data_IF_833658328734
#
_entry.id   IF_833658328734
#
_cell.length_a   1.000
_cell.length_b   1.000
_cell.length_c   1.000
_cell.angle_alpha   90.00
_cell.angle_beta   90.00
_cell.angle_gamma   90.00
#
_symmetry.space_group_name_H-M   'P 1'
#
loop_
_entity.id
_entity.type
_entity.pdbx_description
1 polymer ?
#
# COMPACT_ATOMS: atom_id res chain seq x y z
N UNK A 1 15.79 -16.29 -6.42
CA UNK A 1 14.61 -15.42 -6.08
C UNK A 1 13.49 -16.44 -6.52
N UNK A 2 13.22 -17.45 -7.38
CA UNK A 2 12.03 -18.18 -8.22
C UNK A 2 11.61 -18.71 -7.11
N UNK A 3 12.25 -19.41 -6.22
CA UNK A 3 12.03 -20.29 -5.12
C UNK A 3 11.03 -19.63 -3.71
N UNK A 4 11.29 -18.38 -3.79
CA UNK A 4 10.81 -17.12 -3.28
C UNK A 4 9.56 -16.47 -3.61
N UNK A 5 8.80 -16.27 -4.60
CA UNK A 5 7.82 -16.24 -5.80
C UNK A 5 7.13 -17.21 -5.59
N UNK A 6 7.67 -18.26 -5.70
CA UNK A 6 6.73 -19.91 -5.52
C UNK A 6 6.39 -19.95 -4.22
N UNK A 7 7.40 -19.50 -3.11
CA UNK A 7 6.66 -19.80 -1.41
C UNK A 7 5.34 -18.55 -1.30
N UNK A 8 5.63 -17.44 -1.90
CA UNK A 8 4.64 -16.39 -1.37
C UNK A 8 3.21 -16.87 -2.51
N UNK A 9 3.75 -17.01 -3.60
CA UNK A 9 2.57 -17.59 -4.48
C UNK A 9 1.52 -18.75 -3.69
N UNK A 10 2.43 -19.97 -3.42
CA UNK A 10 1.96 -20.79 -2.47
C UNK A 10 1.51 -20.54 -1.64
N UNK A 11 1.34 -19.83 -0.89
CA UNK A 11 1.56 -19.19 0.76
C UNK A 11 0.00 -18.45 0.33
N UNK A 12 0.23 -17.60 -0.77
CA UNK A 12 -1.29 -16.77 -0.70
C UNK A 12 -2.62 -17.53 -1.12
N UNK A 13 -2.39 -18.78 -2.02
CA UNK A 13 -3.64 -20.04 -2.43
C UNK A 13 -3.76 -20.24 -1.29
N UNK A 14 -2.60 -21.09 -0.04
CA UNK A 14 -3.33 -21.49 1.36
C UNK A 14 -4.26 -20.57 2.22
N UNK A 15 -3.90 -19.24 2.15
CA UNK A 15 -4.26 -18.40 2.72
C UNK A 15 -6.06 -17.79 2.55
N UNK A 16 -6.01 -18.64 0.94
CA UNK A 16 -6.99 -17.74 0.44
C UNK A 16 -8.08 -18.90 0.55
N UNK A 17 -7.64 -19.78 0.59
CA UNK A 17 -8.25 -21.09 0.75
C UNK A 17 -8.57 -21.40 2.14
N UNK A 18 -7.96 -21.36 2.97
CA UNK A 18 -8.49 -20.94 4.61
C UNK A 18 -9.19 -20.55 4.69
N UNK A 19 -9.29 -18.73 4.20
CA UNK A 19 -10.20 -18.06 4.49
C UNK A 19 -11.53 -18.21 3.83
N UNK A 20 -11.77 -19.44 2.78
CA UNK A 20 -12.65 -19.80 2.02
C UNK A 20 -13.22 -18.41 1.19
N UNK A 21 -12.28 -17.74 0.08
CA UNK A 21 -12.61 -16.81 -0.70
C UNK A 21 -12.43 -17.51 -1.66
N UNK A 22 -12.98 -16.94 -3.07
CA UNK A 22 -12.73 -17.19 -4.23
C UNK A 22 -11.94 -17.21 -5.02
N UNK A 23 -11.27 -15.80 -4.32
CA UNK A 23 -9.43 -15.09 -5.12
C UNK A 23 -9.18 -14.20 -4.44
N UNK A 24 -8.12 -13.28 -5.39
CA UNK A 24 -7.41 -11.96 -4.91
C UNK A 24 -7.45 -10.82 -5.27
N UNK A 25 -7.84 -9.30 -4.85
CA UNK A 25 -7.84 -8.85 -5.06
C UNK A 25 -7.07 -8.12 -4.66
N UNK A 26 -6.11 -6.85 -5.80
CA UNK A 26 -4.90 -5.32 -5.27
C UNK A 26 -5.53 -4.21 -5.53
N UNK A 27 -5.30 -3.57 -4.94
CA UNK A 27 -4.91 -1.64 -5.38
C UNK A 27 -3.74 -1.51 -5.96
N UNK A 28 -3.32 -0.96 -7.97
CA UNK A 28 -2.65 -0.96 -8.48
C UNK A 28 -2.46 0.50 -8.34
N UNK A 29 -1.29 1.24 -7.64
CA UNK A 29 -1.12 2.56 -7.61
C UNK A 29 0.28 2.86 -8.75
N UNK A 30 0.57 1.53 -9.26
CA UNK A 30 1.93 2.28 -10.71
C UNK A 30 3.18 1.83 -9.95
N UNK A 31 2.96 2.02 -8.70
CA UNK A 31 4.54 1.30 -7.33
C UNK A 31 5.04 0.33 -7.90
N UNK A 32 5.86 0.09 -7.26
CA UNK A 32 6.71 -1.76 -7.58
C UNK A 32 5.88 -2.12 -6.96
N UNK A 33 5.71 -2.05 -5.25
CA UNK A 33 5.27 -3.08 -4.34
C UNK A 33 4.19 -3.57 -5.19
N UNK A 34 2.75 -2.74 -5.08
CA UNK A 34 1.83 -3.28 -6.35
C UNK A 34 2.01 -3.78 -7.23
N UNK A 35 3.03 -3.29 -8.04
CA UNK A 35 3.23 -4.79 -9.36
C UNK A 35 3.73 -5.50 -9.04
N UNK A 36 4.25 -6.30 -8.06
CA UNK A 36 4.83 -7.61 -7.32
C UNK A 36 3.86 -7.77 -6.80
N UNK A 37 2.43 -7.53 -5.96
CA UNK A 37 1.86 -8.20 -6.12
C UNK A 37 0.93 -8.70 -6.58
N UNK A 38 0.61 -7.41 -7.70
CA UNK A 38 -0.14 -8.22 -9.13
C UNK A 38 0.08 -8.88 -9.96
N UNK A 39 1.63 -9.54 -10.15
CA UNK A 39 2.02 -10.70 -10.55
C UNK A 39 2.08 -11.90 -9.48
N UNK A 40 1.92 -11.53 -8.32
CA UNK A 40 1.78 -13.02 -7.39
C UNK A 40 0.50 -13.73 -7.11
N UNK A 41 -0.33 -12.08 -7.13
CA UNK A 41 -1.77 -12.80 -7.18
C UNK A 41 -2.30 -13.29 -8.19
N UNK A 42 -2.32 -12.85 -9.67
CA UNK A 42 -2.26 -13.73 -11.09
C UNK A 42 -1.61 -14.96 -10.97
N UNK A 43 -0.41 -15.26 -10.12
CA UNK A 43 0.07 -16.40 -10.10
C UNK A 43 -0.23 -17.63 -9.34
N UNK A 44 -0.92 -17.20 -8.69
CA UNK A 44 -1.67 -17.57 -7.53
C UNK A 44 -2.84 -18.04 -7.97
N UNK A 45 -3.61 -17.31 -8.83
CA UNK A 45 -5.34 -17.65 -9.26
C UNK A 45 -5.24 -16.83 -10.41
N UNK A 46 -4.96 -17.52 -11.52
CA UNK A 46 -5.05 -16.98 -12.87
C UNK A 46 -6.16 -16.78 -13.45
N UNK A 47 -7.12 -17.31 -12.83
CA UNK A 47 -8.52 -16.80 -13.09
C UNK A 47 -9.57 -15.60 -12.51
N UNK A 48 -8.70 -15.70 -11.11
CA UNK A 48 -9.50 -15.41 -9.93
C UNK A 48 -8.52 -14.22 -9.53
N UNK A 49 -8.27 -13.47 -9.91
CA UNK A 49 -7.04 -12.47 -9.82
C UNK A 49 -7.66 -10.90 -10.24
N UNK A 50 -7.62 -10.18 -9.55
CA UNK A 50 -8.09 -8.81 -10.21
C UNK A 50 -7.27 -7.48 -9.27
N UNK A 51 -6.93 -6.86 -10.47
CA UNK A 51 -6.72 -4.96 -10.00
C UNK A 51 -7.75 -4.26 -9.72
N UNK A 52 -7.31 -3.08 -9.39
CA UNK A 52 -8.71 -2.60 -8.65
C UNK A 52 -7.69 -0.89 -9.44
N UNK A 53 -8.15 -0.14 -9.85
CA UNK A 53 -7.68 1.39 -10.29
C UNK A 53 -8.24 2.03 -10.05
N UNK A 54 -7.95 3.24 -8.70
CA UNK A 54 -8.61 3.70 -7.97
C UNK A 54 -7.99 5.34 -7.85
N UNK A 55 -7.82 6.02 -9.03
CA UNK A 55 -7.38 7.53 -9.18
C UNK A 55 -8.46 8.61 -8.16
N UNK A 56 -8.00 9.56 -7.81
CA UNK A 56 -8.37 10.92 -7.26
C UNK A 56 -7.93 11.85 -8.08
N UNK A 57 -8.58 13.05 -8.52
CA UNK A 57 -8.22 14.22 -9.22
C UNK A 57 -7.44 13.61 -10.49
N UNK A 58 -7.88 12.55 -10.95
CA UNK A 58 -7.37 11.67 -12.39
C UNK A 58 -8.10 10.93 -12.99
N UNK A 59 -8.38 10.90 -14.08
CA UNK A 59 -8.96 9.70 -15.22
C UNK A 59 -8.36 8.37 -14.65
N UNK A 60 -9.41 7.28 -14.67
CA UNK A 60 -8.43 6.04 -15.39
C UNK A 60 -7.44 5.98 -15.86
N UNK A 61 -7.75 6.56 -17.15
CA UNK A 61 -7.12 6.71 -17.81
C UNK A 61 -5.56 7.59 -18.16
N UNK A 62 -5.10 8.30 -17.17
CA UNK A 62 -4.23 8.87 -16.78
C UNK A 62 -3.31 8.18 -15.73
N UNK A 63 -3.79 7.07 -15.23
CA UNK A 63 -2.87 5.83 -14.77
C UNK A 63 -1.73 5.20 -15.73
N UNK A 64 -1.16 5.53 -16.33
CA UNK A 64 -0.41 4.98 -17.44
C UNK A 64 0.94 4.14 -16.51
N UNK A 65 1.23 4.19 -15.46
CA UNK A 65 1.48 3.58 -15.17
C UNK A 65 0.93 2.21 -14.54
N UNK A 66 0.07 2.30 -13.53
CA UNK A 66 -0.61 1.22 -13.09
C UNK A 66 -1.51 0.28 -13.97
N UNK A 67 -1.83 0.98 -15.69
CA UNK A 67 -1.79 0.30 -16.68
C UNK A 67 -1.15 -0.52 -17.03
N UNK A 68 0.22 -0.17 -17.00
CA UNK A 68 1.36 -0.94 -17.67
C UNK A 68 1.42 -2.00 -17.38
N UNK A 69 1.34 -1.96 -15.20
CA UNK A 69 1.35 -2.98 -14.29
C UNK A 69 0.36 -4.33 -14.68
N UNK A 70 -0.72 -3.76 -14.87
CA UNK A 70 -2.17 -4.47 -15.29
C UNK A 70 -1.45 -5.44 -16.28
N UNK A 71 -1.50 -4.97 -17.82
CA UNK A 71 -1.12 -5.13 -19.18
C UNK A 71 0.05 -6.23 -19.24
N UNK A 72 1.46 -5.68 -18.47
CA UNK A 72 2.45 -7.02 -18.30
C UNK A 72 2.36 -8.04 -17.37
N UNK A 73 1.08 -7.73 -16.11
CA UNK A 73 0.63 -9.00 -15.54
C UNK A 73 -0.16 -10.05 -15.92
N UNK A 74 -0.37 -9.46 -16.82
CA UNK A 74 -2.20 -10.01 -17.61
C UNK A 74 -3.42 -10.10 -16.80
N UNK A 75 -3.22 -9.02 -15.88
CA UNK A 75 -3.98 -8.30 -14.82
C UNK A 75 -5.93 -8.62 -15.47
N UNK A 76 -6.74 -9.12 -15.04
CA UNK A 76 -8.07 -8.17 -15.36
C UNK A 76 -7.92 -6.91 -14.38
N UNK A 77 -8.47 -6.09 -14.91
CA UNK A 77 -8.77 -5.12 -13.76
C UNK A 77 -10.22 -4.39 -14.33
N UNK A 78 -10.38 -3.37 -12.79
CA UNK A 78 -11.75 -2.56 -13.36
C UNK A 78 -10.95 -0.83 -12.26
N UNK A 79 -11.52 -0.10 -12.93
CA UNK A 79 -11.21 1.13 -13.17
C UNK A 79 -12.02 2.15 -11.99
N UNK A 80 -12.32 2.48 -11.01
CA UNK A 80 -13.41 3.16 -9.79
C UNK A 80 -12.88 4.78 -9.77
N UNK A 81 -13.08 5.71 -10.03
CA UNK A 81 -13.03 6.89 -10.03
C UNK A 81 -13.17 7.81 -8.53
N UNK A 82 -12.52 8.09 -8.00
CA UNK A 82 -12.99 8.51 -6.65
C UNK A 82 -12.60 9.62 -6.33
N UNK A 83 -13.11 10.63 -7.58
CA UNK A 83 -12.60 12.26 -7.50
C UNK A 83 -14.04 12.79 -6.22
N UNK A 84 -15.32 12.26 -6.69
CA UNK A 84 -16.15 13.33 -6.36
C UNK A 84 -16.61 12.67 -4.67
N UNK A 85 -16.14 11.22 -4.78
CA UNK A 85 -16.31 10.52 -3.07
C UNK A 85 -15.61 11.66 -2.20
N UNK A 86 -14.21 11.48 -2.59
CA UNK A 86 -13.30 12.63 -2.01
C UNK A 86 -13.82 13.52 -1.60
N UNK A 87 -13.99 14.74 -2.85
CA UNK A 87 -14.30 15.90 -2.91
C UNK A 87 -15.64 16.80 -2.05
N UNK A 88 -16.59 15.33 -2.24
CA UNK A 88 -17.85 15.73 -1.48
C UNK A 88 -17.41 15.55 0.18
N UNK A 89 -16.64 14.23 0.56
CA UNK A 89 -16.23 14.27 2.20
C UNK A 89 -15.67 15.43 2.87
N UNK A 90 -14.56 15.45 1.87
CA UNK A 90 -13.25 16.03 2.26
C UNK A 90 -13.93 17.75 2.33
N UNK A 91 -14.79 18.35 1.52
CA UNK A 91 -15.68 19.59 1.62
C UNK A 91 -16.40 19.50 2.92
N UNK A 92 -17.11 18.55 3.00
CA UNK A 92 -18.25 18.58 3.96
C UNK A 92 -17.54 18.59 5.47
N UNK A 93 -16.25 17.85 5.49
CA UNK A 93 -15.28 18.01 6.66
C UNK A 93 -15.03 19.52 7.06
N UNK A 94 -14.34 20.10 6.25
CA UNK A 94 -13.96 21.42 6.24
C UNK A 94 -14.35 22.72 6.35
N UNK A 95 -15.87 22.36 5.68
CA UNK A 95 -16.96 23.26 6.00
C UNK A 95 -17.82 23.27 7.53
N UNK A 96 -17.80 22.25 7.95
CA UNK A 96 -18.39 22.02 9.05
C UNK A 96 -17.24 22.21 10.32
N UNK A 97 -16.12 21.79 10.09
CA UNK A 97 -14.53 22.32 10.87
C UNK A 97 -14.39 24.24 11.13
N UNK A 98 -14.50 24.65 9.73
CA UNK A 98 -14.19 25.89 9.62
C UNK A 98 -15.79 26.81 10.32
N UNK A 99 -17.35 26.21 10.23
CA UNK A 99 -18.25 26.94 10.95
C UNK A 99 -17.78 26.80 12.76
N UNK A 100 -17.75 25.93 12.63
CA UNK A 100 -17.20 25.57 14.45
C UNK A 100 -15.44 26.65 14.78
N UNK A 101 -14.97 26.89 13.70
CA UNK A 101 -13.13 27.54 13.85
C UNK A 101 -12.47 26.65 14.43
N UNK A 102 -12.89 24.85 13.92
CA UNK A 102 -12.10 24.27 14.60
C UNK A 102 -11.04 23.60 13.45
N UNK A 103 -11.11 24.28 11.83
CA UNK A 103 -10.31 24.14 10.96
C UNK A 103 -8.80 24.31 10.86
N UNK A 104 -8.02 23.38 11.16
CA UNK A 104 -6.32 23.25 11.02
C UNK A 104 -5.92 23.28 9.77
N UNK A 105 -5.58 24.32 8.94
CA UNK A 105 -4.50 24.20 7.44
C UNK A 105 -2.99 23.42 7.72
N UNK A 106 -2.80 23.31 8.72
CA UNK A 106 -1.50 22.45 8.87
C UNK A 106 -1.56 21.17 9.24
N UNK A 107 -2.84 20.29 9.15
CA UNK A 107 -3.02 19.54 9.41
C UNK A 107 -3.97 18.70 8.20
N UNK A 108 -4.39 19.64 7.32
CA UNK A 108 -5.27 19.49 6.72
C UNK A 108 -4.92 17.97 5.18
N UNK A 109 -3.14 18.79 5.21
CA UNK A 109 -2.82 17.43 4.12
C UNK A 109 -2.89 16.19 4.38
N UNK A 110 -2.34 16.45 5.32
CA UNK A 110 -2.00 14.80 6.04
C UNK A 110 -3.32 14.44 6.06
N UNK A 111 -4.88 14.97 6.36
CA UNK A 111 -6.22 14.57 6.79
C UNK A 111 -6.59 14.38 5.69
N UNK A 112 -6.60 15.11 4.43
CA UNK A 112 -6.73 14.75 2.98
C UNK A 112 -6.47 13.47 2.44
N UNK A 113 -5.01 13.25 2.54
CA UNK A 113 -4.09 11.98 2.03
C UNK A 113 -4.82 10.46 2.72
N UNK A 114 -4.86 10.96 4.22
CA UNK A 114 -5.53 9.84 4.62
C UNK A 114 -6.95 9.31 4.55
N UNK A 115 -7.64 9.98 4.15
CA UNK A 115 -8.95 10.43 3.79
C UNK A 115 -9.09 9.63 2.33
N UNK A 116 -8.39 10.10 1.42
CA UNK A 116 -7.93 9.00 0.24
C UNK A 116 -7.69 7.57 0.34
N UNK A 117 -6.82 7.46 1.31
CA UNK A 117 -5.77 6.16 1.75
C UNK A 117 -7.56 4.89 2.11
N UNK A 118 -8.19 5.48 2.41
CA UNK A 118 -9.16 5.10 3.84
C UNK A 118 -10.74 5.11 2.27
N UNK A 119 -10.83 5.95 1.62
CA UNK A 119 -11.92 5.80 0.48
C UNK A 119 -11.41 4.67 -0.43
N UNK A 120 -10.10 4.32 -0.73
CA UNK A 120 -9.00 3.33 -1.56
C UNK A 120 -9.61 1.93 -0.87
N UNK A 121 -9.26 2.13 0.48
CA UNK A 121 -9.51 0.84 0.73
C UNK A 121 -11.18 0.44 1.16
N UNK A 122 -11.82 1.22 1.58
CA UNK A 122 -13.30 1.01 1.63
C UNK A 122 -13.64 0.26 0.18
N UNK A 123 -13.44 1.05 -1.04
CA UNK A 123 -14.21 0.21 -2.37
C UNK A 123 -12.98 -0.78 -2.56
N UNK A 124 -11.83 -1.16 -2.49
CA UNK A 124 -11.24 -2.03 -2.45
C UNK A 124 -12.32 -3.36 -1.89
N UNK A 125 -12.44 -3.61 -0.63
CA UNK A 125 -13.63 -3.89 0.48
C UNK A 125 -15.32 -4.33 0.05
N UNK A 126 -15.51 -3.27 -0.55
CA UNK A 126 -16.61 -3.62 -1.72
C UNK A 126 -16.61 -4.44 -2.62
N UNK A 127 -15.59 -3.82 -3.70
CA UNK A 127 -14.92 -4.97 -4.63
C UNK A 127 -15.25 -6.33 -4.60
N UNK A 128 -13.91 -6.14 -3.32
CA UNK A 128 -13.63 -7.85 -2.44
C UNK A 128 -15.04 -8.66 -2.39
N UNK A 129 -15.80 -7.99 -1.73
CA UNK A 129 -17.30 -9.00 -1.14
C UNK A 129 -17.63 -9.22 -1.97
N UNK A 130 -18.30 -8.39 -3.08
CA UNK A 130 -19.36 -8.82 -4.52
C UNK A 130 -18.56 -10.13 -5.11
N UNK A 131 -16.99 -10.32 -5.12
CA UNK A 131 -16.31 -11.12 -5.70
C UNK A 131 -15.89 -12.24 -5.10
N UNK A 132 -15.98 -12.14 -3.60
CA UNK A 132 -15.73 -13.24 -2.54
C UNK A 132 -14.08 -13.52 -2.73
N UNK A 133 -13.59 -12.28 -2.79
CA UNK A 133 -12.01 -11.52 -2.96
C UNK A 133 -11.35 -11.56 -1.64
N UNK A 134 -10.23 -12.03 -1.31
CA UNK A 134 -9.24 -11.28 -0.34
C UNK A 134 -8.91 -10.01 -0.95
N UNK A 135 -8.27 -9.05 -0.02
CA UNK A 135 -7.97 -7.90 -0.70
C UNK A 135 -6.23 -7.94 0.45
N UNK A 136 -5.16 -7.74 -1.25
CA UNK A 136 -3.54 -8.34 -0.28
C UNK A 136 -3.30 -6.48 -0.42
N UNK A 137 -2.66 -6.77 0.66
CA UNK A 137 -1.62 -5.04 0.75
C UNK A 137 -0.21 -4.92 0.36
N UNK A 138 0.15 -4.40 -0.03
CA UNK A 138 1.41 -4.14 -0.52
C UNK A 138 2.60 -3.26 0.41
N UNK A 139 2.65 -3.07 1.59
CA UNK A 139 3.07 -3.09 2.72
C UNK A 139 4.67 -3.91 2.79
N UNK A 140 6.23 -3.47 2.45
CA UNK A 140 7.00 -4.23 2.46
C UNK A 140 7.69 -3.55 3.90
N UNK A 141 8.81 -4.69 4.42
CA UNK A 141 9.18 -4.45 5.69
C UNK A 141 9.66 -2.90 6.17
N UNK A 142 10.34 -2.19 5.22
CA UNK A 142 10.40 -0.86 5.60
C UNK A 142 9.45 -0.28 6.18
N UNK A 143 8.49 0.12 4.83
CA UNK A 143 6.89 0.90 5.63
C UNK A 143 6.41 0.34 6.62
N UNK A 144 6.36 -1.23 6.95
CA UNK A 144 5.57 -1.94 8.12
C UNK A 144 6.92 -1.22 9.06
N UNK A 145 8.10 -1.02 9.22
CA UNK A 145 8.46 -0.94 10.26
C UNK A 145 8.64 0.36 10.86
N UNK A 146 8.49 1.22 9.70
CA UNK A 146 8.44 2.85 10.01
C UNK A 146 7.28 3.09 9.97
N UNK A 147 5.90 2.35 10.10
CA UNK A 147 4.28 2.99 9.71
C UNK A 147 4.27 3.77 8.93
N UNK A 148 4.72 3.62 7.81
CA UNK A 148 4.58 4.64 6.75
C UNK A 148 3.94 3.73 5.97
N UNK A 149 2.73 4.10 6.67
CA UNK A 149 0.94 3.42 5.63
C UNK A 149 -0.33 4.20 6.55
N UNK A 150 -1.06 4.03 6.27
CA UNK A 150 -2.30 4.86 6.61
C UNK A 150 -2.87 3.65 7.87
N UNK A 151 -2.85 3.55 8.70
CA UNK A 151 -4.03 2.77 9.43
C UNK A 151 -5.42 3.21 9.24
N UNK A 152 -6.09 2.15 8.84
CA UNK A 152 -7.91 1.57 8.18
C UNK A 152 -7.45 2.22 6.60
N UNK A 153 -6.12 2.74 6.02
CA UNK A 153 -5.77 2.57 4.70
C UNK A 153 -5.41 1.73 3.97
N UNK A 154 -4.19 2.43 3.43
CA UNK A 154 -3.10 1.14 2.43
C UNK A 154 -3.17 0.65 3.59
N UNK A 155 -2.82 0.62 4.98
CA UNK A 155 -2.62 -0.49 5.89
C UNK A 155 -4.04 -1.65 6.32
N UNK A 156 -5.23 -1.52 5.78
CA UNK A 156 -6.16 -1.91 5.97
C UNK A 156 -6.90 -3.24 4.90
N UNK A 157 -6.20 -4.28 4.88
CA UNK A 157 -6.05 -5.19 3.75
C UNK A 157 -6.11 -6.74 4.93
N UNK A 158 -6.57 -7.93 3.78
CA UNK A 158 -6.72 -9.33 4.62
C UNK A 158 -5.36 -10.04 4.83
N UNK A 159 -4.39 -9.75 3.48
CA UNK A 159 -3.18 -10.38 3.63
C UNK A 159 -1.90 -9.24 3.34
N UNK A 160 -0.57 -9.87 3.75
CA UNK A 160 0.55 -8.65 3.20
C UNK A 160 1.64 -9.79 2.90
N UNK A 161 1.83 -10.09 1.84
CA UNK A 161 2.90 -10.73 1.30
C UNK A 161 4.36 -10.18 1.22
N UNK A 162 4.31 -9.33 1.15
CA UNK A 162 6.15 -8.05 1.15
C UNK A 162 6.26 -8.09 2.53
N UNK A 163 5.55 -8.49 3.72
CA UNK A 163 5.88 -7.84 4.80
C UNK A 163 6.81 -7.84 5.50
N UNK A 164 7.62 -9.04 5.09
CA UNK A 164 9.03 -9.29 5.30
C UNK A 164 10.08 -9.15 4.13
N UNK A 165 9.46 -8.71 3.38
CA UNK A 165 10.88 -8.08 2.54
C UNK A 165 11.14 -6.39 2.43
N UNK A 166 12.77 -6.42 2.33
CA UNK A 166 13.39 -5.38 2.42
C UNK A 166 12.97 -4.51 0.93
N UNK A 167 13.05 -3.17 0.72
CA UNK A 167 13.14 -2.99 -0.66
C UNK A 167 13.82 -3.23 -1.90
N UNK A 168 14.90 -3.49 -1.57
CA UNK A 168 15.85 -3.90 -2.28
C UNK A 168 15.39 -5.49 -3.01
N UNK A 169 15.07 -6.28 -1.83
CA UNK A 169 14.60 -7.45 -1.90
C UNK A 169 13.05 -7.60 -3.02
N UNK A 170 12.22 -6.68 -2.83
CA UNK A 170 10.59 -6.30 -3.73
C UNK A 170 11.06 -5.71 -4.92
N UNK A 171 12.67 -5.24 -5.06
CA UNK A 171 12.71 -4.77 -6.37
C UNK A 171 13.54 -6.10 -7.29
N UNK A 172 14.56 -6.58 -6.63
CA UNK A 172 14.96 -8.06 -6.83
C UNK A 172 13.91 -8.86 -7.41
N UNK A 173 12.37 -8.92 -6.78
CA UNK A 173 11.70 -9.84 -7.51
C UNK A 173 10.73 -9.16 -8.08
N UNK A 174 10.59 -7.95 -8.37
CA UNK A 174 9.83 -7.19 -9.22
C UNK A 174 10.88 -7.28 -10.68
N UNK A 175 12.46 -7.47 -10.86
CA UNK A 175 12.90 -7.80 -12.10
C UNK A 175 12.75 -9.61 -12.44
N UNK A 176 12.98 -10.17 -11.21
CA UNK A 176 12.78 -11.33 -11.57
C UNK A 176 11.15 -12.28 -12.41
N UNK A 177 10.62 -10.70 -11.56
CA UNK A 177 8.59 -11.53 -12.43
C UNK A 177 8.76 -10.66 -13.66
N UNK A 178 9.58 -10.01 -14.29
CA UNK A 178 9.51 -9.10 -15.69
C UNK A 178 8.40 -8.47 -15.44
N UNK A 179 8.53 -7.35 -14.00
CA UNK A 179 7.75 -6.23 -14.06
C UNK A 179 8.29 -5.04 -15.09
N UNK A 180 7.68 -4.07 -15.60
CA UNK A 180 8.13 -3.34 -16.61
C UNK A 180 9.48 -2.25 -16.04
N UNK A 181 10.55 -1.90 -16.53
CA UNK A 181 11.41 -1.44 -16.10
C UNK A 181 11.45 0.35 -16.10
N UNK A 182 9.95 0.80 -16.61
CA UNK A 182 10.01 2.42 -15.76
C UNK A 182 8.88 2.28 -14.57
N UNK A 183 8.71 0.91 -14.08
CA UNK A 183 8.12 0.32 -13.04
C UNK A 183 9.47 0.21 -12.00
N UNK A 184 10.28 -0.71 -12.16
CA UNK A 184 11.45 -1.42 -11.19
C UNK A 184 12.37 0.39 -11.04
N UNK A 185 12.20 1.20 -11.93
CA UNK A 185 13.45 2.36 -11.79
C UNK A 185 12.70 3.85 -11.04
N UNK A 186 11.38 3.29 -11.35
CA UNK A 186 10.74 5.05 -10.39
C UNK A 186 10.78 5.14 -9.21
N UNK A 187 11.08 6.24 -9.00
CA UNK A 187 11.23 7.01 -7.41
C UNK A 187 10.29 6.35 -6.88
N UNK A 188 10.24 5.50 -5.26
CA UNK A 188 9.31 5.33 -4.34
C UNK A 188 8.24 6.60 -3.98
N UNK A 189 7.27 6.53 -4.16
CA UNK A 189 6.33 7.82 -3.88
C UNK A 189 4.91 7.45 -3.64
N UNK A 190 4.02 7.76 -2.18
CA UNK A 190 2.70 7.73 -2.43
C UNK A 190 1.80 8.52 -3.28
N UNK A 191 2.56 9.21 -3.75
CA UNK A 191 1.53 9.88 -5.04
C UNK A 191 0.37 10.62 -4.85
N UNK A 192 0.31 10.92 -3.58
CA UNK A 192 -0.91 11.81 -2.96
C UNK A 192 -0.71 13.43 -2.74
N UNK A 193 0.35 13.61 -3.32
CA UNK A 193 0.45 14.96 -3.61
C UNK A 193 1.60 15.40 -4.25
N UNK A 194 1.47 16.54 -5.35
CA UNK A 194 2.82 16.91 -6.10
C UNK A 194 3.84 16.92 -5.43
N UNK A 195 5.07 15.80 -6.29
CA UNK A 195 6.15 16.42 -5.90
C UNK A 195 6.78 15.43 -4.42
N UNK A 196 5.78 14.93 -3.99
CA UNK A 196 6.12 13.56 -2.86
C UNK A 196 7.01 12.84 -3.15
N UNK A 197 8.33 12.61 -2.18
CA UNK A 197 8.47 11.21 -2.21
C UNK A 197 9.02 10.73 -1.08
N UNK A 198 8.58 9.22 -0.78
CA UNK A 198 9.01 8.85 0.68
C UNK A 198 10.21 9.19 1.37
N UNK A 199 11.15 9.10 0.85
CA UNK A 199 12.60 9.45 1.97
C UNK A 199 12.37 10.83 2.43
N UNK A 200 12.08 11.96 1.72
CA UNK A 200 11.45 13.15 2.41
C UNK A 200 11.28 12.69 3.60
N UNK A 201 9.46 12.44 3.52
CA UNK A 201 9.39 12.27 4.39
C UNK A 201 9.47 11.42 5.26
N UNK A 202 9.94 10.48 5.67
CA UNK A 202 10.93 9.27 5.94
C UNK A 202 12.24 10.25 6.47
N UNK A 203 12.56 11.27 6.39
CA UNK A 203 14.00 12.06 6.65
C UNK A 203 14.96 10.80 6.13
N UNK A 204 15.16 9.67 5.58
CA UNK A 204 16.63 8.50 5.41
C UNK A 204 15.80 8.07 4.07
N UNK A 205 16.69 7.45 3.47
CA UNK A 205 16.50 6.40 2.38
C UNK A 205 16.24 4.96 2.67
N UNK A 206 15.89 4.49 2.05
CA UNK A 206 15.74 3.20 1.82
C UNK A 206 16.55 2.41 2.25
N UNK A 207 17.75 2.89 1.35
CA UNK A 207 18.90 1.78 2.00
C UNK A 207 19.86 2.21 3.04
N UNK A 208 19.14 2.87 3.60
CA UNK A 208 19.65 2.81 5.09
C UNK A 208 18.37 2.09 5.93
N UNK A 209 17.15 1.87 5.77
CA UNK A 209 16.21 1.56 6.66
C UNK A 209 16.64 0.08 5.79
N UNK A 210 17.08 -0.35 4.99
CA UNK A 210 17.36 -2.21 4.61
C UNK A 210 18.19 -2.78 4.80
N UNK A 211 19.55 -1.68 5.16
CA UNK A 211 20.91 -1.65 6.19
C UNK A 211 20.45 -2.32 7.59
N UNK A 212 19.40 -1.15 7.99
CA UNK A 212 19.24 -1.51 9.42
C UNK A 212 18.57 -2.48 9.79
N UNK A 213 17.40 -3.06 9.02
CA UNK A 213 16.53 -4.69 8.86
C UNK A 213 17.74 -5.67 8.76
N UNK A 214 19.12 -5.60 8.01
CA UNK A 214 19.46 -6.51 7.53
C UNK A 214 20.60 -6.92 8.96
N UNK A 215 20.06 -6.15 10.31
CA UNK A 215 21.34 -5.93 11.59
C UNK A 215 22.46 -4.91 11.15
N UNK A 216 22.99 -4.40 9.79
CA UNK A 216 23.95 -3.82 9.83
C UNK A 216 23.96 -2.40 10.88
N UNK A 217 25.20 -1.95 11.22
CA UNK A 217 25.40 -0.67 11.52
C UNK A 217 25.28 0.53 10.62
N UNK A 218 24.70 1.46 11.09
CA UNK A 218 24.02 2.44 10.16
C UNK A 218 24.25 3.85 11.07
N UNK A 219 24.27 4.94 10.76
CA UNK A 219 24.60 6.46 11.23
C UNK A 219 23.47 6.26 12.91
N UNK A 220 24.49 6.59 13.71
CA UNK A 220 23.60 6.61 15.00
C UNK A 220 22.37 7.57 15.52
N UNK A 221 22.78 8.70 14.17
CA UNK A 221 21.34 9.21 14.39
C UNK A 221 20.14 8.97 13.78
N UNK A 222 20.63 8.25 12.48
CA UNK A 222 19.46 7.19 11.68
C UNK A 222 18.80 6.26 12.73
N UNK A 223 19.71 5.71 13.23
CA UNK A 223 19.30 4.46 14.27
C UNK A 223 18.28 5.16 14.83
N UNK A 224 18.59 6.25 15.78
CA UNK A 224 17.67 6.81 16.65
C UNK A 224 16.18 7.20 16.15
N UNK A 225 15.94 7.98 14.97
CA UNK A 225 15.14 8.41 15.02
C UNK A 225 14.73 7.85 14.02
N UNK A 226 14.91 6.00 13.45
CA UNK A 226 13.94 4.64 13.10
C UNK A 226 13.50 4.19 14.00
N UNK A 227 14.07 4.20 15.29
CA UNK A 227 13.77 3.47 16.70
C UNK A 227 12.43 4.61 17.74
N UNK A 228 13.25 5.64 17.16
CA UNK A 228 11.53 6.65 17.63
C UNK A 228 10.50 6.40 16.72
N UNK A 229 10.48 6.26 15.35
CA UNK A 229 9.34 6.46 14.61
C UNK A 229 8.71 4.96 14.85
N UNK A 230 9.54 3.77 14.85
CA UNK A 230 8.74 2.35 15.06
C UNK A 230 7.79 2.87 16.07
N UNK A 231 8.38 3.26 17.19
CA UNK A 231 7.58 3.51 18.73
C UNK A 231 6.60 4.42 18.66
N UNK A 232 6.61 5.14 17.76
CA UNK A 232 5.60 6.32 17.47
C UNK A 232 4.50 6.06 16.86
N UNK A 233 4.97 4.63 15.97
CA UNK A 233 3.56 4.00 14.95
C UNK A 233 3.36 2.88 15.23
N UNK A 234 3.73 2.92 16.53
CA UNK A 234 3.39 1.02 17.11
C UNK A 234 2.08 0.65 16.75
N UNK A 235 1.22 1.74 17.45
CA UNK A 235 0.14 1.90 17.48
C UNK A 235 -0.84 1.30 15.83
N UNK A 236 -0.49 1.24 15.35
CA UNK A 236 -0.76 1.12 13.79
C UNK A 236 -0.29 -0.56 13.36
N UNK A 237 0.52 -1.11 13.55
CA UNK A 237 0.79 -2.58 13.74
C UNK A 237 -0.16 -3.23 14.90
N UNK A 238 -0.56 -2.58 15.65
CA UNK A 238 -1.82 -3.38 16.53
C UNK A 238 -2.92 -3.35 16.57
N UNK A 239 -3.68 -4.67 17.01
CA UNK A 239 -5.16 -4.48 16.97
C UNK A 239 -5.34 -3.37 18.03
N UNK A 240 -6.71 -2.67 18.02
CA UNK A 240 -6.88 -1.75 19.10
C UNK A 240 -6.84 -1.97 20.37
N UNK A 241 -6.45 -1.12 21.45
CA UNK A 241 -6.73 -1.94 22.59
C UNK A 241 -7.66 -1.70 23.62
N UNK A 242 -8.00 -2.53 24.23
CA UNK A 242 -8.85 -2.92 25.13
C UNK A 242 -8.20 -2.61 26.72
N UNK A 243 -9.49 -2.42 27.43
CA UNK A 243 -9.00 -2.37 28.93
C UNK A 243 -8.68 -3.36 29.38
N UNK A 244 -7.83 -3.74 30.46
CA UNK A 244 -7.93 -5.20 31.23
C UNK A 244 -9.53 -5.85 31.71
N UNK A 245 -9.42 -7.09 31.89
CA UNK A 245 -10.88 -7.77 32.67
C UNK A 245 -10.33 -7.47 34.06
N UNK A 246 -12.07 -6.58 34.27
CA UNK A 246 -11.81 -6.31 35.64
C UNK A 246 -12.65 -7.46 36.50
#
# INVERSE_FOLDING_TARGET
MEERIEHLTNWLRTKTEEAGADGLLVGISGGIDSAVVSYLIKRAFPENSLGVILPINKGVEDQTDALAVVEGAELNYVGIELTDAYQTTYDTIKNQLNEKGDWNNEKSQLGGANLQARLRMSTLYAVGNNYNYLVVGTDNAAEDYTGYFTKYGDGGVDLVPLINLRKEEVKEMAEALNVPDSIVHKKPSAELWEGQTDEEELGMSYDTIDAYLRGEKIDPEDEKNLKELHKKTEHKRQVPAGPERF
#
